data_IF_672124214994
#
_entry.id   IF_672124214994
#
_cell.length_a   1.000
_cell.length_b   1.000
_cell.length_c   1.000
_cell.angle_alpha   90.00
_cell.angle_beta   90.00
_cell.angle_gamma   90.00
#
_symmetry.space_group_name_H-M   'P 1'
#
loop_
_entity.id
_entity.type
_entity.pdbx_description
1 polymer ?
#
# COMPACT_ATOMS: atom_id res chain seq x y z
N UNK A 1 17.08 -26.56 -19.97
CA UNK A 1 15.73 -26.98 -20.49
C UNK A 1 14.95 -25.47 -21.31
N UNK A 2 14.72 -26.18 -22.37
CA UNK A 2 14.14 -24.34 -23.33
C UNK A 2 12.79 -24.80 -22.89
N UNK A 3 12.43 -22.98 -22.91
CA UNK A 3 11.11 -23.22 -22.58
C UNK A 3 9.73 -23.70 -23.53
N UNK A 4 9.10 -24.67 -23.28
CA UNK A 4 8.51 -25.15 -24.24
C UNK A 4 7.55 -24.16 -24.28
N UNK A 5 6.98 -23.60 -23.43
CA UNK A 5 5.96 -22.46 -24.09
C UNK A 5 6.67 -21.28 -25.55
N UNK A 6 7.85 -21.28 -25.04
CA UNK A 6 8.94 -20.29 -26.33
C UNK A 6 9.14 -20.95 -27.68
N UNK A 7 8.75 -22.24 -27.50
CA UNK A 7 9.00 -22.85 -28.81
C UNK A 7 7.29 -23.21 -29.19
N UNK A 8 6.30 -23.21 -28.74
CA UNK A 8 5.16 -23.10 -29.17
C UNK A 8 4.68 -22.19 -29.56
N UNK A 9 5.00 -21.16 -29.21
CA UNK A 9 4.70 -19.74 -30.01
C UNK A 9 5.55 -19.70 -30.77
N UNK A 10 6.88 -19.41 -30.67
CA UNK A 10 8.17 -19.32 -32.00
C UNK A 10 7.17 -19.95 -33.19
N UNK A 11 6.81 -21.92 -33.02
CA UNK A 11 5.95 -22.40 -34.04
C UNK A 11 4.65 -21.63 -34.15
N UNK A 12 3.91 -21.21 -33.69
CA UNK A 12 2.60 -20.78 -33.98
C UNK A 12 2.77 -19.63 -34.77
N UNK A 13 4.22 -18.83 -34.26
CA UNK A 13 3.81 -17.43 -35.07
C UNK A 13 4.46 -17.26 -36.34
N UNK A 14 5.62 -18.77 -36.81
CA UNK A 14 5.99 -19.11 -38.12
C UNK A 14 4.60 -19.15 -38.74
N UNK A 15 3.93 -20.02 -38.45
CA UNK A 15 2.54 -20.90 -38.96
C UNK A 15 1.20 -19.62 -39.22
N UNK A 16 1.41 -18.64 -39.05
CA UNK A 16 0.35 -17.76 -38.86
C UNK A 16 1.35 -16.55 -39.47
N UNK A 17 2.52 -16.28 -40.13
CA UNK A 17 3.14 -15.02 -41.06
C UNK A 17 2.68 -15.57 -42.23
N UNK A 18 2.04 -14.46 -42.86
CA UNK A 18 1.33 -14.67 -44.37
C UNK A 18 2.00 -14.53 -45.54
N UNK A 19 3.49 -14.31 -45.41
CA UNK A 19 4.47 -14.50 -46.39
C UNK A 19 6.06 -15.08 -46.38
N UNK A 20 6.26 -15.77 -46.93
CA UNK A 20 7.45 -16.30 -46.93
C UNK A 20 8.06 -15.42 -48.08
N UNK A 21 9.45 -15.33 -48.05
CA UNK A 21 10.07 -14.55 -48.72
C UNK A 21 10.08 -14.53 -50.51
N UNK A 22 9.17 -16.18 -51.09
CA UNK A 22 8.36 -16.22 -51.72
C UNK A 22 7.39 -15.85 -52.52
N UNK A 23 6.86 -15.32 -51.71
CA UNK A 23 5.00 -15.04 -51.74
C UNK A 23 3.92 -16.16 -52.07
N UNK A 24 4.49 -17.23 -51.62
CA UNK A 24 3.68 -18.24 -51.35
C UNK A 24 2.88 -18.38 -50.07
N UNK A 25 1.11 -18.29 -49.90
CA UNK A 25 0.72 -18.57 -48.94
C UNK A 25 0.93 -20.30 -48.46
N UNK A 26 0.90 -19.95 -47.14
CA UNK A 26 1.38 -21.31 -46.02
C UNK A 26 -0.45 -21.90 -45.54
N UNK A 27 -0.33 -22.70 -46.63
CA UNK A 27 -1.74 -23.50 -46.23
C UNK A 27 -1.93 -25.14 -45.27
N UNK A 28 -0.99 -24.98 -44.67
CA UNK A 28 -0.49 -25.75 -43.55
C UNK A 28 -1.56 -26.17 -42.54
N UNK A 29 -1.81 -27.58 -41.87
CA UNK A 29 -2.91 -27.15 -40.61
C UNK A 29 -2.05 -26.16 -39.66
N UNK A 30 -3.08 -25.41 -39.16
CA UNK A 30 -2.79 -24.95 -38.21
C UNK A 30 -2.61 -25.28 -36.67
N UNK A 31 -1.76 -25.45 -35.64
CA UNK A 31 -1.41 -25.61 -34.24
C UNK A 31 -2.46 -24.99 -33.07
N UNK A 32 -3.22 -25.66 -33.03
CA UNK A 32 -3.92 -24.51 -31.49
C UNK A 32 -2.82 -23.91 -30.70
N UNK A 33 -2.77 -22.58 -30.15
CA UNK A 33 -2.22 -22.60 -28.90
C UNK A 33 -2.94 -23.16 -27.98
N UNK A 34 -2.08 -23.68 -27.03
CA UNK A 34 -2.36 -24.06 -25.79
C UNK A 34 -2.67 -23.06 -25.07
N UNK A 35 -3.75 -23.38 -23.75
CA UNK A 35 -4.16 -22.45 -22.98
C UNK A 35 -3.17 -21.60 -22.22
N UNK A 36 -1.58 -21.74 -22.19
CA UNK A 36 -0.85 -21.08 -20.94
C UNK A 36 0.01 -20.51 -22.76
N UNK A 37 0.11 -20.62 -23.88
CA UNK A 37 0.66 -20.00 -24.81
C UNK A 37 -0.45 -19.14 -25.37
N UNK A 38 -1.64 -19.18 -25.23
CA UNK A 38 -2.92 -18.14 -25.86
C UNK A 38 -2.92 -17.62 -24.40
N UNK A 39 -2.51 -17.70 -22.99
CA UNK A 39 -2.18 -16.71 -22.36
C UNK A 39 -1.32 -15.72 -22.14
N UNK A 40 0.09 -16.54 -22.46
CA UNK A 40 1.60 -15.38 -22.95
C UNK A 40 1.07 -14.78 -24.07
N UNK A 41 0.37 -14.88 -25.16
CA UNK A 41 -0.20 -13.82 -26.47
C UNK A 41 -1.25 -12.81 -26.02
N UNK A 42 -2.62 -13.20 -24.93
CA UNK A 42 -3.52 -12.99 -25.10
C UNK A 42 -3.39 -11.57 -23.26
N UNK A 43 -2.44 -12.36 -22.85
CA UNK A 43 -1.56 -11.51 -21.68
C UNK A 43 -2.27 -12.06 -20.36
N UNK A 44 -1.82 -12.42 -19.23
CA UNK A 44 -2.61 -12.31 -18.19
C UNK A 44 -3.37 -10.92 -17.46
N UNK A 45 -3.91 -10.91 -16.18
CA UNK A 45 -4.14 -10.08 -15.43
C UNK A 45 -2.74 -8.96 -15.54
N UNK A 46 -2.62 -7.61 -15.75
CA UNK A 46 -1.54 -7.06 -15.62
C UNK A 46 -1.42 -6.34 -14.00
N UNK A 47 -0.21 -6.36 -13.35
CA UNK A 47 -0.34 -5.96 -12.16
C UNK A 47 -1.29 -4.89 -11.60
N UNK A 48 -1.65 -3.56 -12.48
CA UNK A 48 -2.60 -2.54 -12.63
C UNK A 48 -4.01 -3.54 -12.29
N UNK A 49 -4.47 -4.44 -12.86
CA UNK A 49 -5.70 -5.94 -12.80
C UNK A 49 -5.73 -5.91 -11.09
N UNK A 50 -4.24 -6.64 -11.18
CA UNK A 50 -4.06 -7.62 -9.99
C UNK A 50 -4.32 -6.85 -8.57
N UNK A 51 -3.77 -5.20 -8.69
CA UNK A 51 -3.64 -4.15 -7.54
C UNK A 51 -5.03 -3.84 -7.24
N UNK A 52 -6.14 -3.26 -8.21
CA UNK A 52 -7.45 -3.21 -8.48
C UNK A 52 -8.31 -3.77 -8.01
N UNK A 53 -8.28 -5.80 -8.39
CA UNK A 53 -9.17 -6.66 -7.49
C UNK A 53 -8.81 -6.68 -6.07
N UNK A 54 -7.63 -6.92 -5.86
CA UNK A 54 -7.02 -7.04 -4.63
C UNK A 54 -7.37 -5.68 -3.58
N UNK A 55 -7.90 -5.00 -4.18
CA UNK A 55 -8.51 -3.50 -3.52
C UNK A 55 -9.64 -3.71 -3.41
N UNK A 56 -10.74 -4.17 -4.23
CA UNK A 56 -11.74 -4.22 -4.06
C UNK A 56 -12.15 -5.35 -3.28
N UNK A 57 -11.64 -6.40 -3.20
CA UNK A 57 -11.59 -7.46 -2.07
C UNK A 57 -11.69 -7.17 -0.61
N UNK A 58 -10.21 -5.92 -0.50
CA UNK A 58 -10.47 -5.67 0.78
C UNK A 58 -11.53 -4.61 1.34
N UNK A 59 -11.98 -3.85 0.64
CA UNK A 59 -12.80 -2.78 0.62
C UNK A 59 -14.31 -3.51 0.82
N UNK A 60 -14.36 -4.81 0.28
CA UNK A 60 -15.95 -5.41 -0.40
C UNK A 60 -16.41 -4.93 1.16
N UNK A 61 -17.87 -4.43 0.98
CA UNK A 61 -18.83 -4.44 1.88
C UNK A 61 -19.59 -5.86 1.97
N UNK A 62 -19.18 -6.80 1.04
CA UNK A 62 -19.76 -8.10 0.87
C UNK A 62 -19.56 -8.93 2.17
N UNK A 63 -20.92 -9.20 2.96
CA UNK A 63 -20.36 -10.07 4.09
C UNK A 63 -19.64 -11.46 4.16
N UNK A 64 -19.96 -12.24 2.44
CA UNK A 64 -19.59 -13.46 2.49
C UNK A 64 -18.12 -13.52 1.95
N UNK A 65 -17.41 -12.04 1.67
CA UNK A 65 -16.17 -11.98 1.41
C UNK A 65 -15.16 -12.12 3.44
N UNK A 66 -14.69 -13.00 3.54
CA UNK A 66 -14.37 -13.19 4.96
C UNK A 66 -12.79 -12.15 5.00
N UNK A 67 -12.81 -12.29 6.54
CA UNK A 67 -11.85 -11.32 6.74
C UNK A 67 -10.59 -12.47 6.63
N UNK A 68 -10.03 -13.32 6.26
CA UNK A 68 -8.99 -14.33 5.62
C UNK A 68 -8.62 -13.83 4.42
N UNK A 69 -9.95 -13.53 3.50
CA UNK A 69 -9.95 -13.50 2.26
C UNK A 69 -9.24 -12.03 2.09
N UNK A 70 -9.66 -10.96 2.80
CA UNK A 70 -9.32 -9.77 2.66
C UNK A 70 -8.01 -9.65 3.32
N UNK A 71 -7.76 -10.25 4.24
CA UNK A 71 -5.86 -10.68 4.43
C UNK A 71 -5.24 -11.07 3.48
N UNK A 72 -5.72 -12.23 2.72
CA UNK A 72 -4.79 -12.70 1.49
C UNK A 72 -4.69 -11.65 0.51
N UNK A 73 -5.79 -10.79 0.28
CA UNK A 73 -6.11 -9.79 -0.91
C UNK A 73 -4.50 -8.61 -0.19
N UNK A 74 -4.30 -7.70 0.93
CA UNK A 74 -4.16 -7.26 1.70
C UNK A 74 -1.97 -7.88 0.88
N UNK A 75 -1.98 -9.24 1.44
CA UNK A 75 -0.56 -10.02 1.57
C UNK A 75 -0.71 -10.06 -0.13
N UNK A 76 -1.35 -9.88 -1.27
CA UNK A 76 -1.11 -9.78 -2.60
C UNK A 76 -1.19 -8.69 -3.19
N UNK A 77 -1.74 -7.52 -2.74
CA UNK A 77 -1.03 -5.92 -2.87
C UNK A 77 -0.41 -5.67 -2.17
N UNK A 78 0.59 -6.27 -1.08
CA UNK A 78 1.79 -6.15 -0.73
C UNK A 78 2.74 -6.62 -1.37
N UNK A 79 2.56 -7.76 -1.79
CA UNK A 79 3.59 -8.11 -2.92
C UNK A 79 3.91 -7.44 -4.15
N UNK A 80 3.04 -7.24 -4.68
CA UNK A 80 3.34 -6.11 -6.09
C UNK A 80 3.84 -5.13 -5.86
N UNK A 81 3.35 -4.32 -4.63
CA UNK A 81 3.65 -2.64 -4.21
C UNK A 81 5.41 -3.09 -3.35
N UNK A 82 5.80 -4.33 -3.24
CA UNK A 82 7.51 -4.32 -3.42
C UNK A 82 8.27 -4.01 -4.37
N UNK A 83 7.29 -3.48 -5.88
CA UNK A 83 8.17 -2.53 -6.83
C UNK A 83 7.61 -1.44 -6.72
N UNK A 84 8.67 -0.49 -7.04
CA UNK A 84 8.59 0.65 -6.78
C UNK A 84 7.52 1.53 -8.23
N UNK A 85 7.53 0.62 -8.81
CA UNK A 85 6.75 1.16 -10.32
C UNK A 85 5.22 0.97 -9.89
N UNK A 86 4.72 -0.42 -8.90
CA UNK A 86 3.55 -0.52 -8.90
C UNK A 86 3.33 0.38 -7.80
N UNK A 87 4.62 0.76 -6.66
CA UNK A 87 3.89 1.44 -5.34
C UNK A 87 3.96 2.42 -5.78
N UNK A 88 4.25 3.40 -6.83
CA UNK A 88 4.14 4.64 -7.54
C UNK A 88 2.36 4.55 -8.31
N UNK A 89 2.46 3.08 -8.53
CA UNK A 89 0.78 3.30 -9.37
C UNK A 89 -0.27 3.40 -8.93
N UNK A 90 0.05 3.26 -7.50
CA UNK A 90 -1.38 3.39 -6.63
C UNK A 90 -2.00 4.71 -6.42
N UNK A 91 -1.23 5.66 -7.06
CA UNK A 91 -1.55 7.14 -7.17
C UNK A 91 -2.32 7.59 -8.32
N UNK A 92 -1.57 6.50 -9.78
CA UNK A 92 -2.62 6.88 -10.86
C UNK A 92 -3.84 5.81 -10.84
N UNK A 93 -4.05 5.11 -9.88
CA UNK A 93 -5.00 4.09 -10.21
C UNK A 93 -6.30 4.49 -8.97
N UNK A 94 -5.75 5.21 -8.12
CA UNK A 94 -6.67 6.20 -7.21
C UNK A 94 -7.00 4.92 -5.42
N UNK A 95 -5.91 4.60 -5.55
CA UNK A 95 -5.75 3.33 -4.59
C UNK A 95 -5.32 3.80 -2.78
N UNK A 96 -4.70 4.92 -3.09
CA UNK A 96 -4.00 5.27 -2.24
C UNK A 96 -5.26 5.86 -1.13
N UNK A 97 -6.90 6.57 -1.70
CA UNK A 97 -7.49 6.58 -0.14
C UNK A 97 -8.43 5.89 0.25
N UNK A 98 -8.26 4.68 -0.63
CA UNK A 98 -8.99 3.60 0.24
C UNK A 98 -8.33 2.81 1.22
N UNK A 99 -6.80 2.55 0.46
CA UNK A 99 -5.50 2.19 1.45
C UNK A 99 -5.68 2.63 2.93
N UNK A 100 -5.88 4.14 2.78
CA UNK A 100 -5.60 5.02 4.12
C UNK A 100 -7.11 4.93 4.95
N UNK A 101 -8.02 4.92 4.27
CA UNK A 101 -8.94 4.24 5.26
C UNK A 101 -9.22 3.27 5.78
N UNK A 102 -8.35 2.67 5.37
CA UNK A 102 -8.39 0.87 6.35
C UNK A 102 -7.52 1.32 7.51
N UNK A 103 -6.64 2.31 7.78
CA UNK A 103 -5.97 2.47 9.04
C UNK A 103 -6.64 2.76 9.95
N UNK A 104 -8.63 3.21 9.73
CA UNK A 104 -9.45 3.09 10.78
C UNK A 104 -10.55 2.50 10.61
N UNK A 105 -10.57 1.17 9.96
CA UNK A 105 -11.10 -0.20 9.93
C UNK A 105 -11.55 -0.73 11.56
N UNK A 106 -12.48 -1.33 11.73
CA UNK A 106 -13.16 -1.66 13.45
C UNK A 106 -12.15 -2.87 13.54
N UNK A 107 -11.55 -3.90 12.55
CA UNK A 107 -11.03 -4.80 12.43
C UNK A 107 -9.31 -4.78 12.73
N UNK A 108 -8.49 -5.48 13.64
CA UNK A 108 -7.40 -4.94 14.00
C UNK A 108 -6.31 -5.33 13.09
N UNK A 109 -6.34 -6.53 12.18
CA UNK A 109 -5.91 -7.31 11.35
C UNK A 109 -5.32 -6.61 10.13
N UNK A 110 -7.14 -5.62 9.40
CA UNK A 110 -6.93 -4.44 8.38
C UNK A 110 -6.16 -3.45 8.63
N UNK A 111 -6.11 -2.92 10.32
CA UNK A 111 -5.45 -1.67 10.22
C UNK A 111 -3.87 -1.80 10.16
N UNK A 112 -3.00 -3.31 10.76
CA UNK A 112 -2.35 -3.62 10.70
C UNK A 112 -1.81 -3.62 9.20
N UNK A 113 -2.85 -4.58 8.51
CA UNK A 113 -2.39 -4.38 6.86
C UNK A 113 -2.28 -3.52 6.17
N UNK A 114 -2.79 -2.33 6.52
CA UNK A 114 -3.04 -1.23 5.68
C UNK A 114 -1.57 -0.42 5.99
N UNK A 115 -1.24 -0.46 7.43
CA UNK A 115 0.21 0.31 7.79
C UNK A 115 1.00 -0.81 7.07
N UNK A 116 1.13 -1.78 7.12
CA UNK A 116 2.03 -2.33 6.03
C UNK A 116 2.28 -2.19 4.65
N UNK A 117 0.85 -2.07 3.99
CA UNK A 117 1.10 -1.66 2.68
C UNK A 117 1.59 -0.18 2.47
N UNK A 118 1.26 0.46 3.28
CA UNK A 118 1.44 1.73 3.51
C UNK A 118 3.29 1.82 3.58
N UNK A 119 3.79 1.28 4.43
CA UNK A 119 5.01 0.94 4.92
C UNK A 119 6.19 0.86 3.87
N UNK A 120 5.26 -0.18 3.14
CA UNK A 120 6.31 -1.50 2.03
C UNK A 120 6.00 0.24 0.84
N UNK A 121 5.37 0.59 -0.03
CA UNK A 121 4.95 1.27 -0.41
C UNK A 121 6.06 2.87 -0.77
N UNK A 122 6.00 3.31 0.62
CA UNK A 122 6.83 4.88 0.63
C UNK A 122 8.16 4.55 1.32
N UNK A 123 8.86 2.77 1.53
CA UNK A 123 10.08 2.92 1.57
C UNK A 123 11.36 3.06 0.54
N UNK A 124 11.84 4.03 1.08
CA UNK A 124 12.77 5.04 -0.15
C UNK A 124 12.15 5.16 -1.50
N UNK A 125 10.64 5.61 -1.46
CA UNK A 125 10.21 6.24 -2.40
C UNK A 125 9.63 7.45 -2.49
N UNK A 126 10.13 8.89 -2.78
CA UNK A 126 10.02 10.23 -2.61
C UNK A 126 8.58 9.92 -3.45
N UNK A 127 7.95 10.17 -4.42
CA UNK A 127 6.84 10.23 -4.68
C UNK A 127 5.59 9.34 -4.04
N UNK A 128 5.81 8.23 -3.45
CA UNK A 128 4.68 7.99 -2.19
C UNK A 128 5.05 8.36 -1.36
N UNK A 129 6.16 8.56 -0.63
CA UNK A 129 6.26 9.25 0.63
C UNK A 129 5.44 10.79 0.59
N UNK A 130 5.33 11.66 -0.84
CA UNK A 130 5.21 12.79 -1.02
C UNK A 130 3.29 12.68 -1.18
N UNK A 131 2.88 11.26 -1.74
CA UNK A 131 1.49 10.42 -1.91
C UNK A 131 0.66 10.78 -0.41
N UNK A 132 1.57 10.04 0.38
CA UNK A 132 1.33 10.10 1.76
C UNK A 132 0.84 11.29 2.81
N UNK A 133 1.83 12.18 2.84
CA UNK A 133 2.20 13.66 2.78
C UNK A 133 0.74 14.15 2.23
N UNK A 134 0.50 14.49 1.43
CA UNK A 134 -0.79 14.76 0.89
C UNK A 134 -2.06 14.41 1.26
N UNK A 135 -2.07 13.49 1.69
CA UNK A 135 -3.13 12.95 2.30
C UNK A 135 -3.24 12.60 3.60
N UNK A 136 -2.90 13.30 4.43
CA UNK A 136 -2.75 13.54 5.89
C UNK A 136 -2.24 11.96 6.32
N UNK A 137 -1.47 11.42 5.74
CA UNK A 137 -1.07 9.45 6.14
C UNK A 137 -0.10 9.73 7.20
N UNK A 138 0.90 10.47 6.84
CA UNK A 138 1.92 10.38 8.50
C UNK A 138 1.33 10.76 9.71
N UNK A 139 0.07 11.87 9.62
CA UNK A 139 -0.34 11.80 11.19
C UNK A 139 -1.45 10.84 11.29
N UNK A 140 -2.01 10.19 10.58
CA UNK A 140 -2.80 9.04 10.85
C UNK A 140 -2.21 8.19 11.24
N UNK A 141 -0.51 7.89 10.81
CA UNK A 141 0.50 6.95 11.37
C UNK A 141 0.86 7.34 12.85
N UNK A 142 1.27 8.77 13.26
CA UNK A 142 1.57 8.88 14.04
C UNK A 142 0.66 8.87 15.30
N UNK A 143 -1.00 9.37 15.23
CA UNK A 143 -1.84 9.06 16.00
C UNK A 143 -2.23 7.35 16.20
N UNK A 144 -2.05 6.59 15.25
CA UNK A 144 -2.04 5.08 16.00
C UNK A 144 -0.62 4.78 16.37
N UNK A 145 0.95 5.19 16.08
CA UNK A 145 2.01 4.43 16.64
C UNK A 145 1.84 4.86 18.52
N UNK A 146 1.20 6.33 18.50
CA UNK A 146 1.14 6.85 20.38
C UNK A 146 0.20 6.08 20.61
N UNK A 147 -1.16 5.36 20.30
CA UNK A 147 -1.71 4.51 20.43
C UNK A 147 -3.15 4.82 20.53
N UNK A 148 -3.81 6.19 19.89
CA UNK A 148 -4.95 6.58 19.63
C UNK A 148 -5.46 5.80 18.36
N UNK A 149 -6.84 5.19 18.64
CA UNK A 149 -7.61 4.64 17.47
C UNK A 149 -7.88 5.77 16.95
N UNK A 150 -7.95 5.74 15.32
CA UNK A 150 -8.31 6.49 14.43
C UNK A 150 -9.89 6.90 14.15
N UNK A 151 -10.75 7.48 14.33
CA UNK A 151 -12.25 7.54 13.74
C UNK A 151 -12.47 6.80 12.63
N UNK A 152 -13.67 5.85 12.72
CA UNK A 152 -13.91 5.56 11.21
C UNK A 152 -14.26 6.35 10.28
N UNK A 153 -14.14 6.27 9.26
CA UNK A 153 -14.26 7.67 8.14
C UNK A 153 -15.92 7.90 8.45
N UNK A 154 -16.12 8.75 8.24
CA UNK A 154 -17.70 9.65 8.16
C UNK A 154 -17.94 9.97 6.74
N UNK A 155 -18.39 8.77 6.34
CA UNK A 155 -18.79 9.27 4.62
C UNK A 155 -18.73 10.38 4.43
N UNK A 156 -18.10 10.87 3.53
CA UNK A 156 -18.22 12.35 3.11
C UNK A 156 -19.78 12.37 1.91
N UNK A 157 -20.30 13.11 2.73
CA UNK A 157 -21.59 13.10 2.22
C UNK A 157 -22.93 13.51 3.61
N UNK A 158 -22.94 14.96 4.08
CA UNK A 158 -23.65 15.78 4.74
C UNK A 158 -23.35 16.76 5.16
N UNK A 159 -23.96 17.77 4.54
CA UNK A 159 -23.97 18.83 5.12
C UNK A 159 -24.32 19.11 6.72
N UNK A 160 -23.76 19.78 7.14
CA UNK A 160 -24.11 21.35 8.34
C UNK A 160 -25.04 19.60 9.67
N UNK A 161 -24.85 18.67 9.82
CA UNK A 161 -25.24 18.12 10.92
C UNK A 161 -24.27 18.80 12.32
N UNK A 162 -24.43 18.69 13.20
CA UNK A 162 -23.89 18.80 14.79
C UNK A 162 -23.09 18.02 14.94
N UNK A 163 -21.92 17.52 15.43
CA UNK A 163 -20.50 16.50 15.24
C UNK A 163 -21.13 15.93 16.24
N UNK A 164 -22.01 14.39 16.12
CA UNK A 164 -22.71 13.56 17.56
C UNK A 164 -21.37 13.14 17.44
N UNK A 165 -20.60 13.83 18.91
CA UNK A 165 -19.29 12.75 19.35
C UNK A 165 -20.25 11.61 19.82
N UNK A 166 -19.96 10.55 18.81
CA UNK A 166 -20.12 9.27 19.05
C UNK A 166 -18.73 8.61 19.66
N UNK A 167 -19.33 7.85 21.23
CA UNK A 167 -19.07 7.30 22.13
C UNK A 167 -17.57 6.19 22.10
N UNK A 168 -16.68 6.57 21.19
CA UNK A 168 -15.36 5.89 20.71
C UNK A 168 -14.33 6.46 21.56
N UNK A 169 -15.08 7.41 22.81
CA UNK A 169 -13.76 7.60 23.33
C UNK A 169 -12.81 6.72 24.31
N UNK A 170 -12.62 5.28 24.13
CA UNK A 170 -12.53 4.81 24.96
C UNK A 170 -11.30 3.66 24.94
N UNK A 171 -11.47 3.47 23.23
CA UNK A 171 -10.32 2.35 22.80
C UNK A 171 -9.21 2.62 22.26
N UNK A 172 -8.07 2.27 22.89
CA UNK A 172 -6.74 2.20 22.79
C UNK A 172 -6.26 1.43 21.48
N UNK A 173 -5.38 2.13 20.27
CA UNK A 173 -4.64 1.22 19.40
C UNK A 173 -3.72 -0.08 20.30
N UNK A 174 -4.23 -1.67 19.20
CA UNK A 174 -3.15 -2.54 19.59
C UNK A 174 -2.07 -2.35 19.50
N UNK A 175 -1.17 -2.90 20.52
CA UNK A 175 0.49 -2.93 20.65
C UNK A 175 1.04 -3.54 19.15
N UNK A 176 0.24 -4.30 18.46
CA UNK A 176 0.82 -5.02 17.27
C UNK A 176 0.31 -4.07 16.14
N UNK A 177 -1.13 -3.57 16.02
CA UNK A 177 -1.01 -2.44 15.16
C UNK A 177 -0.16 -1.20 14.92
N UNK A 178 -0.02 -0.55 16.49
CA UNK A 178 1.31 0.42 17.18
C UNK A 178 2.53 0.31 16.02
N UNK A 179 2.87 -1.35 16.65
CA UNK A 179 4.41 -1.35 16.07
C UNK A 179 4.46 -1.18 14.07
N UNK A 180 3.28 -1.55 13.76
CA UNK A 180 3.25 -1.61 12.42
C UNK A 180 3.29 -0.27 11.72
N UNK A 181 2.16 0.59 12.80
CA UNK A 181 2.17 1.75 11.90
C UNK A 181 3.42 2.57 11.88
N UNK A 182 4.26 2.10 13.37
CA UNK A 182 5.91 2.68 13.69
C UNK A 182 6.62 1.89 12.57
N UNK A 183 6.66 1.24 12.02
CA UNK A 183 7.26 0.55 11.23
C UNK A 183 7.06 1.34 9.67
N UNK A 184 6.04 1.86 9.16
CA UNK A 184 5.29 2.40 8.34
C UNK A 184 5.79 4.40 8.25
N UNK A 185 5.64 4.70 9.62
CA UNK A 185 5.67 5.61 9.76
C UNK A 185 7.63 6.03 9.45
N UNK A 186 8.38 5.24 9.88
CA UNK A 186 10.09 5.19 9.55
C UNK A 186 10.22 5.37 8.23
N UNK A 187 9.09 4.16 7.30
CA UNK A 187 9.91 4.19 6.67
C UNK A 187 9.11 5.59 5.44
N UNK A 188 8.18 6.30 6.18
CA UNK A 188 7.87 7.52 5.69
C UNK A 188 8.45 8.54 5.72
N UNK A 189 9.67 8.93 6.96
CA UNK A 189 10.09 9.63 7.49
C UNK A 189 11.77 9.85 6.97
N UNK A 190 11.99 8.60 6.72
CA UNK A 190 13.96 8.48 6.44
C UNK A 190 14.30 8.98 5.35
N UNK A 191 14.79 9.75 5.38
CA UNK A 191 15.33 10.26 3.91
C UNK A 191 14.54 11.79 3.47
N UNK A 192 13.14 11.51 3.48
CA UNK A 192 12.82 12.79 3.53
C UNK A 192 11.68 13.87 4.38
N UNK A 193 12.53 14.91 4.26
CA UNK A 193 11.93 15.80 5.04
C UNK A 193 10.41 16.56 5.23
N UNK A 194 9.53 16.47 4.49
CA UNK A 194 7.95 16.68 4.42
C UNK A 194 7.80 15.64 5.46
N UNK A 195 7.65 14.67 5.22
CA UNK A 195 7.64 13.54 5.95
C UNK A 195 7.94 13.92 7.90
N UNK A 196 9.45 13.92 7.75
CA UNK A 196 9.99 14.15 9.22
C UNK A 196 9.70 15.18 9.71
N UNK A 197 8.72 16.53 9.08
CA UNK A 197 8.26 17.81 9.35
C UNK A 197 6.75 17.62 9.83
N UNK A 198 6.07 17.11 9.16
CA UNK A 198 4.87 16.99 9.47
C UNK A 198 4.82 15.30 10.80
N UNK A 199 5.62 14.61 10.46
CA UNK A 199 5.65 13.79 12.09
C UNK A 199 6.13 14.64 13.26
N UNK A 200 7.19 15.47 13.55
CA UNK A 200 7.50 16.26 14.19
C UNK A 200 6.17 16.93 15.18
N UNK A 201 5.76 18.01 13.78
CA UNK A 201 4.88 18.85 13.96
C UNK A 201 3.67 17.90 14.77
N UNK A 202 3.33 16.81 14.10
CA UNK A 202 1.99 15.96 15.20
C UNK A 202 2.53 15.24 16.30
N UNK A 203 3.20 14.63 16.35
CA UNK A 203 4.14 14.72 17.52
C UNK A 203 4.45 15.13 18.68
N UNK A 204 4.25 16.72 18.49
CA UNK A 204 4.33 17.31 19.23
C UNK A 204 2.85 18.10 19.90
N UNK A 205 1.56 17.97 18.68
CA UNK A 205 0.28 18.16 19.58
C UNK A 205 0.19 16.86 19.82
N UNK A 206 0.20 15.74 19.87
CA UNK A 206 0.39 14.32 20.58
C UNK A 206 0.79 14.43 22.02
N UNK A 207 1.36 15.68 22.30
CA UNK A 207 2.42 15.65 23.69
C UNK A 207 3.44 15.13 23.57
N UNK A 208 3.92 15.03 22.36
CA UNK A 208 5.55 14.61 22.28
C UNK A 208 6.53 15.07 22.63
N UNK A 209 7.29 14.90 22.80
CA UNK A 209 8.55 16.60 22.80
C UNK A 209 9.55 15.78 21.73
N UNK A 210 9.78 16.17 20.82
CA UNK A 210 10.77 15.39 19.86
C UNK A 210 11.74 16.94 19.14
N UNK A 211 12.58 16.47 18.60
CA UNK A 211 13.68 17.64 18.13
C UNK A 211 14.15 18.30 19.92
N UNK A 212 15.14 19.03 19.37
CA UNK A 212 15.87 19.96 20.57
C UNK A 212 15.17 21.58 20.76
N UNK A 213 15.16 22.31 21.62
CA UNK A 213 14.35 23.54 21.69
C UNK A 213 14.70 24.12 20.34
N UNK A 214 13.64 24.46 20.23
CA UNK A 214 13.58 24.94 18.24
C UNK A 214 14.35 24.53 17.36
N UNK A 215 14.83 23.53 17.16
CA UNK A 215 15.35 22.72 15.71
C UNK A 215 14.94 21.79 15.53
N UNK A 216 14.77 22.35 13.76
CA UNK A 216 13.99 20.66 12.86
C UNK A 216 14.73 19.67 13.16
N UNK A 217 14.08 18.61 12.83
CA UNK A 217 15.20 17.81 12.98
C UNK A 217 14.96 17.14 11.13
N UNK A 218 16.29 17.09 11.28
CA UNK A 218 17.21 16.38 9.54
C UNK A 218 16.73 15.30 9.37
N UNK A 219 15.64 15.01 8.66
CA UNK A 219 15.32 13.17 7.83
C UNK A 219 16.56 12.77 7.25
N UNK A 220 17.66 13.31 6.90
CA UNK A 220 18.83 12.71 6.33
C UNK A 220 19.68 12.23 7.56
N UNK A 221 19.58 12.90 8.49
CA UNK A 221 20.47 12.63 10.03
C UNK A 221 19.55 11.24 10.40
N UNK A 222 20.35 10.12 10.22
CA UNK A 222 19.46 9.18 10.34
C UNK A 222 19.87 8.60 12.01
N UNK A 223 20.98 9.06 12.79
CA UNK A 223 20.99 9.54 14.11
C UNK A 223 19.66 10.04 15.06
N UNK A 224 19.64 11.60 14.04
CA UNK A 224 18.59 12.00 14.94
C UNK A 224 17.08 11.41 14.58
N UNK A 225 16.57 10.82 13.01
CA UNK A 225 15.51 10.10 13.52
C UNK A 225 15.39 8.87 13.92
N UNK A 226 16.66 7.88 13.80
CA UNK A 226 16.34 6.81 14.90
C UNK A 226 16.27 6.92 16.53
N UNK A 227 16.47 8.16 17.04
CA UNK A 227 16.15 9.05 18.16
C UNK A 227 15.11 9.22 18.54
N UNK A 228 14.28 9.94 17.37
CA UNK A 228 12.50 9.63 17.58
C UNK A 228 11.63 8.45 17.39
N UNK A 229 12.19 7.46 16.35
CA UNK A 229 11.54 6.08 16.93
C UNK A 229 11.97 4.90 17.28
N UNK A 230 12.93 5.06 17.60
CA UNK A 230 13.64 4.04 19.01
C UNK A 230 12.36 4.87 20.12
N UNK A 231 12.39 6.02 20.67
CA UNK A 231 11.63 6.55 22.02
C UNK A 231 10.10 6.29 21.51
N UNK A 232 9.57 6.12 20.46
CA UNK A 232 8.57 5.46 20.35
C UNK A 232 8.18 4.00 20.28
N UNK A 233 8.94 3.71 19.95
CA UNK A 233 9.54 2.02 19.95
C UNK A 233 9.26 1.20 21.32
N UNK A 234 10.00 2.04 22.09
CA UNK A 234 10.14 1.98 23.64
C UNK A 234 8.67 2.12 24.37
N UNK A 235 8.20 3.34 24.10
CA UNK A 235 6.72 3.38 24.68
C UNK A 235 5.72 2.39 24.17
N UNK A 236 5.74 2.13 23.05
CA UNK A 236 4.95 0.77 22.06
C UNK A 236 5.36 -0.69 23.04
N UNK A 237 6.56 -0.82 23.51
CA UNK A 237 6.69 -2.03 23.95
C UNK A 237 6.79 -2.18 25.62
N UNK A 238 6.35 -0.67 26.73
CA UNK A 238 5.79 -0.41 27.12
C UNK A 238 4.27 -0.46 27.98
N UNK A 239 3.76 -0.39 26.74
CA UNK A 239 2.15 -0.29 27.05
C UNK A 239 1.31 -1.60 27.08
#
# INVERSE_FOLDING_TARGET
MGDKNLNDLLRWSIENTVSGPDGTTNEGPRSTLSPEALAGIMGGPSDADLMRESMAIIVSPDPEITLESKLTAFDNLEQLIESLDNANLLSNLGLWTPLLDCLAHDEDEIRLMAAWCVGTAVQNNEPSQERLVALGGVEKLVQMAVGKRLPAATGANGEGGEAQETEETGKQETTNVRRKALYALSSAVRNYQPAMDVCATELRRQGEHVGGDGKDIDATDMDAVDVVISGLREKVASA
#
